data_IF_886932394240
#
_entry.id   IF_886932394240
#
_cell.length_a   1.000
_cell.length_b   1.000
_cell.length_c   1.000
_cell.angle_alpha   90.00
_cell.angle_beta   90.00
_cell.angle_gamma   90.00
#
_symmetry.space_group_name_H-M   'P 1'
#
loop_
_entity.id
_entity.type
_entity.pdbx_description
1 polymer ?
#
# COMPACT_ATOMS: atom_id res chain seq x y z
N UNK A 1 -2.94 3.53 -12.72
CA UNK A 1 -2.04 3.19 -13.10
C UNK A 1 -2.07 1.92 -13.58
N UNK A 2 -1.62 1.44 -14.69
CA UNK A 2 -1.55 0.12 -14.98
C UNK A 2 0.09 -0.85 -14.36
N UNK A 3 -0.95 -2.26 -13.94
CA UNK A 3 -0.33 -3.20 -13.28
C UNK A 3 1.62 -3.34 -14.12
N UNK A 4 1.37 -3.23 -15.16
CA UNK A 4 2.56 -3.32 -15.82
C UNK A 4 3.70 -2.29 -15.86
N UNK A 5 2.89 -1.02 -15.16
CA UNK A 5 4.12 -0.28 -14.60
C UNK A 5 4.81 -0.42 -13.52
N UNK A 6 4.01 -0.80 -12.82
CA UNK A 6 4.39 -1.36 -11.32
C UNK A 6 5.52 -2.70 -11.67
N UNK A 7 5.59 -3.26 -12.27
CA UNK A 7 6.86 -4.76 -13.18
C UNK A 7 7.91 -4.17 -13.21
N UNK A 8 7.90 -2.85 -13.98
CA UNK A 8 9.24 -2.05 -14.32
C UNK A 8 10.20 -1.48 -13.43
N UNK A 9 9.22 -0.90 -12.30
CA UNK A 9 9.41 0.24 -11.05
C UNK A 9 9.91 -0.73 -10.10
N UNK A 10 10.04 -2.42 -10.38
CA UNK A 10 10.36 -3.46 -9.30
C UNK A 10 11.20 -2.87 -8.29
N UNK A 11 12.14 -2.03 -8.58
CA UNK A 11 13.03 -1.66 -7.52
C UNK A 11 13.06 -0.40 -6.64
N UNK A 12 11.69 0.24 -6.68
CA UNK A 12 11.00 0.44 -5.92
C UNK A 12 11.26 0.15 -4.31
N UNK A 13 11.48 1.13 -3.65
CA UNK A 13 11.68 -0.12 -1.55
C UNK A 13 10.02 -0.19 -1.29
N UNK A 14 10.02 -0.80 -1.69
CA UNK A 14 8.33 -1.90 -1.00
C UNK A 14 9.26 -2.98 -0.19
N UNK A 15 10.51 -3.40 0.06
CA UNK A 15 10.70 -4.15 1.17
C UNK A 15 11.20 -3.30 1.94
N UNK A 16 11.00 -3.96 3.67
CA UNK A 16 11.60 -3.25 4.91
C UNK A 16 13.05 -2.73 4.95
N UNK A 17 13.13 -2.50 5.88
CA UNK A 17 15.13 -2.15 6.06
C UNK A 17 15.95 -3.44 6.60
N UNK A 18 16.21 -4.08 6.06
CA UNK A 18 16.80 -5.14 6.53
C UNK A 18 16.00 -6.56 5.97
N UNK A 19 15.52 -6.54 4.96
CA UNK A 19 14.35 -7.29 4.51
C UNK A 19 15.09 -8.19 3.57
N UNK A 20 15.74 -9.40 3.93
CA UNK A 20 16.48 -10.18 2.62
C UNK A 20 15.03 -10.82 1.36
N UNK A 21 15.49 -9.93 0.50
CA UNK A 21 14.84 -11.03 -0.69
C UNK A 21 15.81 -11.56 -1.68
N UNK A 22 14.88 -11.92 -3.03
CA UNK A 22 16.11 -12.26 -4.25
C UNK A 22 16.33 -10.87 -4.74
N UNK A 23 15.89 -10.01 -4.97
CA UNK A 23 16.55 -8.81 -5.08
C UNK A 23 17.22 -7.74 -4.33
N UNK A 24 16.97 -8.38 -2.86
CA UNK A 24 18.29 -7.69 -1.63
C UNK A 24 18.76 -8.79 -1.49
N UNK A 25 19.68 -10.04 -1.62
CA UNK A 25 20.21 -10.58 -1.12
C UNK A 25 21.17 -10.45 0.53
N UNK A 26 21.18 -9.32 0.23
CA UNK A 26 22.06 -9.35 1.88
C UNK A 26 20.99 -8.07 2.83
N UNK A 27 19.93 -8.11 2.65
CA UNK A 27 19.14 -7.32 3.13
C UNK A 27 18.96 -6.04 2.63
N UNK A 28 17.84 -5.19 2.92
CA UNK A 28 17.82 -3.86 2.28
C UNK A 28 18.69 -2.81 2.95
N UNK A 29 19.50 -2.25 2.91
CA UNK A 29 20.88 -1.08 3.35
C UNK A 29 19.62 0.11 3.30
N UNK A 30 19.42 0.99 4.32
CA UNK A 30 18.89 2.05 4.58
C UNK A 30 19.66 3.12 3.65
N UNK A 31 21.03 3.38 3.99
CA UNK A 31 21.90 4.00 3.28
C UNK A 31 22.05 4.18 2.18
N UNK A 32 22.07 3.17 1.63
CA UNK A 32 22.06 2.80 -0.29
C UNK A 32 20.91 3.29 -0.60
N UNK A 33 19.33 2.15 -0.17
CA UNK A 33 18.23 2.24 -0.78
C UNK A 33 17.43 3.04 -0.13
N UNK A 34 17.78 3.54 0.48
CA UNK A 34 16.80 4.98 1.47
C UNK A 34 15.57 3.82 2.06
N UNK A 35 15.06 4.57 2.76
CA UNK A 35 14.03 4.20 3.78
C UNK A 35 12.63 3.78 2.44
N UNK A 36 11.80 3.13 2.92
CA UNK A 36 10.09 2.75 2.36
C UNK A 36 9.84 3.67 2.40
N UNK A 37 8.59 3.57 0.94
CA UNK A 37 7.96 5.39 0.66
C UNK A 37 6.84 4.75 1.70
N UNK A 38 5.57 5.73 2.69
CA UNK A 38 4.61 5.38 2.83
C UNK A 38 3.24 6.66 1.87
N UNK A 39 3.10 5.98 1.02
CA UNK A 39 2.35 6.15 -0.44
C UNK A 39 1.05 7.21 0.45
N UNK A 40 0.52 6.31 1.37
CA UNK A 40 -0.91 6.89 1.67
C UNK A 40 -0.33 8.06 3.05
N UNK A 41 0.31 8.05 3.67
CA UNK A 41 0.79 9.36 4.29
C UNK A 41 1.43 10.05 3.43
N UNK A 42 2.08 10.45 2.68
CA UNK A 42 2.67 10.83 2.11
C UNK A 42 1.57 11.71 1.25
N UNK A 43 0.56 11.28 0.56
CA UNK A 43 -0.86 11.42 -0.27
C UNK A 43 -1.69 12.37 0.32
N UNK A 44 -1.94 11.86 1.67
CA UNK A 44 -2.65 12.46 2.22
C UNK A 44 -2.39 13.53 2.91
N UNK A 45 -1.58 14.57 2.45
CA UNK A 45 -0.89 15.66 2.51
C UNK A 45 -1.65 16.32 1.78
N UNK A 46 -1.93 15.91 0.06
CA UNK A 46 -2.38 17.24 -0.93
C UNK A 46 -3.69 16.88 -0.65
N UNK A 47 -3.99 18.55 -0.63
CA UNK A 47 -5.27 18.95 -0.88
C UNK A 47 -6.62 18.13 -2.12
N UNK A 48 -5.97 17.92 -3.05
CA UNK A 48 -6.61 17.58 -3.69
C UNK A 48 -7.16 15.57 -4.00
N UNK A 49 -6.49 15.11 -3.01
CA UNK A 49 -6.75 13.81 -2.12
C UNK A 49 -7.70 13.77 -1.27
N UNK A 50 -8.93 12.79 -2.43
CA UNK A 50 -10.26 13.13 -1.81
C UNK A 50 -10.31 11.15 -1.04
N UNK A 51 -9.85 10.65 -1.42
CA UNK A 51 -9.05 9.16 -0.47
C UNK A 51 -7.71 8.91 -0.52
N UNK A 52 -7.39 8.66 0.44
CA UNK A 52 -6.07 8.06 0.73
C UNK A 52 -6.33 6.72 2.07
N UNK A 53 -6.06 5.62 1.70
CA UNK A 53 -6.56 4.15 1.97
C UNK A 53 -5.56 3.13 1.87
N UNK A 54 -4.87 2.42 3.38
CA UNK A 54 -4.23 1.36 3.07
C UNK A 54 -4.85 0.20 3.84
N UNK A 55 -4.35 -1.18 3.00
CA UNK A 55 -5.86 -2.16 3.25
C UNK A 55 -4.92 -3.65 2.64
N UNK A 56 -5.44 -4.34 3.26
CA UNK A 56 -5.01 -5.81 3.14
C UNK A 56 -5.65 -6.92 2.42
N UNK A 57 -5.11 -7.67 2.05
CA UNK A 57 -5.83 -9.15 1.38
C UNK A 57 -5.75 -10.30 1.87
N UNK A 58 -4.81 -9.89 3.27
CA UNK A 58 -4.65 -11.61 4.21
C UNK A 58 -5.77 -12.46 4.53
N UNK A 59 -7.05 -12.21 4.53
CA UNK A 59 -8.23 -12.40 5.33
C UNK A 59 -9.12 -11.79 4.99
N UNK A 60 -10.50 -13.08 5.38
CA UNK A 60 -11.95 -12.70 4.50
C UNK A 60 -12.32 -11.36 4.93
N UNK A 61 -11.94 -11.01 6.31
CA UNK A 61 -12.51 -9.67 6.40
C UNK A 61 -11.76 -8.13 6.26
N UNK A 62 -10.01 -8.74 6.35
CA UNK A 62 -9.61 -7.54 4.99
C UNK A 62 -9.90 -7.32 3.64
N UNK A 63 -10.17 -8.88 3.20
CA UNK A 63 -10.78 -8.46 1.40
C UNK A 63 -12.14 -7.44 1.30
N UNK A 64 -12.62 -7.88 2.43
CA UNK A 64 -14.25 -6.75 2.22
C UNK A 64 -14.18 -5.69 2.80
N UNK A 65 -13.28 -5.20 3.65
CA UNK A 65 -12.43 -3.66 3.59
C UNK A 65 -12.24 -3.45 2.38
N UNK A 66 -10.84 -4.17 1.52
CA UNK A 66 -10.52 -3.97 0.46
C UNK A 66 -11.42 -3.46 -0.57
N UNK A 67 -12.53 -4.38 -1.30
CA UNK A 67 -13.53 -4.98 -2.35
C UNK A 67 -14.14 -2.90 -1.64
N UNK A 68 -14.71 -2.60 0.01
CA UNK A 68 -15.12 -1.42 -0.22
C UNK A 68 -14.69 -0.07 -0.44
N UNK A 69 -13.48 -0.02 0.18
CA UNK A 69 -12.76 1.16 -0.41
C UNK A 69 -11.90 1.19 -1.72
N UNK A 70 -12.18 0.14 -2.50
CA UNK A 70 -11.59 0.61 -3.92
C UNK A 70 -13.28 0.72 -4.48
N UNK A 71 -14.52 0.55 -4.35
CA UNK A 71 -15.63 0.67 -4.98
C UNK A 71 -15.79 2.13 -4.39
N UNK A 72 -15.83 2.28 -3.28
CA UNK A 72 -15.44 4.13 -2.64
C UNK A 72 -14.67 5.04 -3.67
N UNK A 73 -13.45 4.69 -3.67
CA UNK A 73 -12.39 5.12 -5.10
C UNK A 73 -12.91 5.60 -6.18
N UNK A 74 -13.32 4.33 -6.99
CA UNK A 74 -14.31 4.49 -8.12
C UNK A 74 -15.30 5.40 -7.94
N UNK A 75 -16.45 5.00 -6.98
CA UNK A 75 -17.35 6.76 -6.75
C UNK A 75 -17.01 7.59 -6.41
N UNK A 76 -15.92 8.33 -6.14
CA UNK A 76 -14.97 9.34 -5.79
C UNK A 76 -14.68 9.69 -6.75
N UNK A 77 -14.23 9.01 -8.12
CA UNK A 77 -13.98 8.92 -9.51
C UNK A 77 -15.23 9.78 -10.33
N UNK A 78 -16.42 8.81 -10.51
CA UNK A 78 -17.53 8.74 -10.79
C UNK A 78 -18.18 10.63 -10.56
N UNK A 79 -18.04 11.08 -9.04
CA UNK A 79 -18.87 12.09 -8.65
C UNK A 79 -17.82 13.13 -8.65
N UNK A 80 -16.29 12.83 -9.24
CA UNK A 80 -15.42 14.24 -9.50
C UNK A 80 -15.31 15.01 -8.47
N UNK A 81 -15.16 14.37 -7.11
CA UNK A 81 -14.72 14.51 -5.86
C UNK A 81 -12.97 14.62 -5.68
N UNK A 82 -12.28 14.29 -6.59
CA UNK A 82 -11.10 14.34 -6.71
C UNK A 82 -10.22 13.25 -6.93
N UNK A 83 -8.69 13.01 -6.54
CA UNK A 83 -7.46 11.72 -6.45
C UNK A 83 -8.25 10.69 -5.29
N UNK A 84 -8.02 9.71 -5.81
CA UNK A 84 -8.39 8.43 -4.94
C UNK A 84 -7.42 7.32 -4.90
N UNK A 85 -6.34 7.25 -4.04
CA UNK A 85 -5.76 5.53 -3.74
C UNK A 85 -5.96 4.53 -2.88
N UNK A 86 -5.80 3.76 -2.86
CA UNK A 86 -6.34 2.76 -2.18
C UNK A 86 -4.88 1.74 -2.47
N UNK A 87 -4.02 1.66 -1.44
CA UNK A 87 -2.65 0.93 -1.12
C UNK A 87 -3.21 -0.27 -0.55
N UNK A 88 -2.70 -1.43 -1.29
CA UNK A 88 -3.09 -2.93 -1.37
C UNK A 88 -1.81 -3.54 -1.14
N UNK A 89 -1.22 -3.74 1.04
CA UNK A 89 -0.39 -4.92 0.75
C UNK A 89 -0.63 -6.34 0.39
N UNK A 90 0.49 -6.91 0.18
CA UNK A 90 0.00 -8.30 -1.00
C UNK A 90 1.41 -8.78 -0.71
N UNK A 91 1.29 -10.39 -0.34
CA UNK A 91 2.93 -10.67 -0.49
C UNK A 91 3.48 -11.25 -1.60
N UNK A 92 4.38 -11.42 -1.60
CA UNK A 92 5.34 -12.12 -2.84
C UNK A 92 6.07 -13.46 -2.29
N UNK A 93 5.58 -14.33 -2.18
CA UNK A 93 5.98 -15.52 -1.59
C UNK A 93 7.79 -15.74 -2.26
N UNK A 94 7.57 -16.08 -3.81
CA UNK A 94 8.83 -15.90 -4.89
C UNK A 94 9.85 -15.37 -4.18
N UNK A 95 9.95 -14.16 -4.40
CA UNK A 95 10.70 -12.92 -3.85
C UNK A 95 11.23 -13.12 -2.56
N UNK A 96 10.38 -13.72 -2.06
CA UNK A 96 10.91 -13.60 0.03
C UNK A 96 11.30 -14.63 -0.08
N UNK A 97 11.25 -15.86 -0.67
CA UNK A 97 11.89 -17.39 -0.62
C UNK A 97 10.75 -17.63 0.60
N UNK A 98 9.60 -17.36 0.22
CA UNK A 98 8.56 -18.47 1.51
C UNK A 98 8.11 -19.10 0.74
N UNK A 99 7.12 -19.82 1.67
CA UNK A 99 5.63 -20.52 1.21
C UNK A 99 4.60 -19.22 1.31
N UNK A 100 3.16 -19.70 0.47
CA UNK A 100 2.18 -18.90 0.35
C UNK A 100 1.58 -18.59 2.07
N UNK A 101 1.40 -19.28 2.67
CA UNK A 101 0.92 -19.00 4.28
C UNK A 101 2.00 -18.44 4.72
N UNK A 102 3.51 -18.79 5.18
CA UNK A 102 4.36 -17.99 5.89
C UNK A 102 4.60 -16.57 5.18
N UNK A 103 4.72 -16.52 4.31
CA UNK A 103 4.32 -14.93 3.57
C UNK A 103 3.26 -14.19 4.10
N UNK A 104 2.09 -14.68 4.38
CA UNK A 104 0.93 -14.20 4.92
C UNK A 104 1.01 -13.58 6.21
N UNK A 105 1.76 -14.53 7.38
CA UNK A 105 1.48 -14.59 8.80
C UNK A 105 2.80 -13.47 8.62
N UNK A 106 4.32 -13.62 8.08
CA UNK A 106 5.01 -12.58 7.54
C UNK A 106 5.01 -10.70 7.39
N UNK A 107 3.49 -10.81 7.09
CA UNK A 107 2.79 -9.69 6.13
C UNK A 107 2.24 -9.04 6.75
N UNK A 108 1.61 -10.03 8.35
CA UNK A 108 0.71 -9.67 9.52
C UNK A 108 1.53 -8.78 10.87
N UNK A 109 2.64 -10.00 10.92
CA UNK A 109 3.93 -9.39 11.82
C UNK A 109 5.02 -8.59 11.48
N UNK A 110 5.10 -8.30 10.04
CA UNK A 110 6.13 -7.37 9.86
C UNK A 110 5.92 -6.15 8.83
N UNK A 111 4.95 -6.22 8.23
CA UNK A 111 4.66 -5.26 7.43
C UNK A 111 3.37 -4.51 7.72
N UNK A 112 2.31 -5.29 8.17
CA UNK A 112 1.47 -4.17 8.70
C UNK A 112 1.57 -3.36 9.86
N UNK A 113 2.60 -3.44 11.30
CA UNK A 113 3.41 -2.73 11.99
C UNK A 113 3.88 -1.44 11.03
N UNK A 114 4.82 -1.89 10.25
CA UNK A 114 5.90 -0.64 9.39
C UNK A 114 4.53 -0.31 8.67
N UNK A 115 3.77 -0.46 8.13
CA UNK A 115 2.37 0.28 7.17
C UNK A 115 1.32 -0.07 7.53
N UNK A 116 0.93 0.76 8.69
CA UNK A 116 -0.55 0.87 9.78
C UNK A 116 -1.65 0.89 8.63
N UNK A 117 -2.54 -0.82 8.59
CA UNK A 117 -4.24 0.21 8.07
C UNK A 117 -4.93 0.58 8.76
N UNK A 118 -5.07 1.48 7.46
CA UNK A 118 -6.47 2.37 7.87
C UNK A 118 -6.61 4.10 6.52
N UNK A 119 -7.91 4.46 7.15
CA UNK A 119 -7.87 5.54 6.48
C UNK A 119 -6.84 6.63 6.57
N UNK A 120 -6.29 7.51 5.90
CA UNK A 120 -5.39 8.39 5.84
C UNK A 120 -5.88 9.91 5.81
N UNK A 121 -6.49 9.73 4.65
CA UNK A 121 -7.57 10.67 4.18
C UNK A 121 -8.56 10.23 3.66
N UNK A 122 -10.22 11.08 4.11
CA UNK A 122 -11.50 10.93 3.77
C UNK A 122 -11.93 12.13 3.26
N UNK A 123 -11.91 12.90 2.22
CA UNK A 123 -12.38 14.28 2.08
C UNK A 123 -13.87 14.52 1.66
N UNK A 124 -14.41 12.78 1.33
CA UNK A 124 -15.79 13.17 1.37
C UNK A 124 -16.22 13.36 2.98
N UNK A 125 -15.80 14.08 3.86
CA UNK A 125 -16.74 14.79 4.87
C UNK A 125 -15.97 15.95 5.20
N UNK A 126 -16.42 16.81 4.11
CA UNK A 126 -16.51 18.24 4.24
C UNK A 126 -15.08 18.89 4.03
N UNK A 127 -14.57 18.55 3.38
CA UNK A 127 -13.56 19.98 3.09
C UNK A 127 -13.48 20.43 1.49
N UNK A 128 -14.66 20.77 1.31
CA UNK A 128 -14.53 21.43 0.23
C UNK A 128 -13.74 22.87 0.40
N UNK A 129 -12.68 23.34 -0.36
CA UNK A 129 -11.95 24.74 -0.48
C UNK A 129 -13.43 25.52 -0.77
N UNK A 130 -13.61 26.33 0.11
CA UNK A 130 -14.38 27.54 -0.37
C UNK A 130 -13.62 28.88 -1.26
#
# INVERSE_FOLDING_TARGET
ASSAASDVYKRQPTSLPNQVTQTTPYGRDVNTAGYPVRICEMLSTLDGVALAQRVTVDNVKNVNIAKKAIKKAFQNQIEGKGYSIVEVLSTCPTNWGMSPVEALDWLEKNMVPYYPLGVYKDGTKGDRLK
#
